data_IF_834477098577
#
_entry.id   IF_834477098577
#
_cell.length_a   1.000
_cell.length_b   1.000
_cell.length_c   1.000
_cell.angle_alpha   90.00
_cell.angle_beta   90.00
_cell.angle_gamma   90.00
#
_symmetry.space_group_name_H-M   'P 1'
#
loop_
_entity.id
_entity.type
_entity.pdbx_description
1 polymer ?
#
# COMPACT_ATOMS: atom_id res chain seq x y z
N UNK A 1 22.26 -27.26 -0.71
CA UNK A 1 20.96 -26.17 -0.67
C UNK A 1 20.11 -25.68 0.50
N UNK A 2 20.18 -24.86 1.14
CA UNK A 2 19.34 -24.29 2.31
C UNK A 2 18.23 -23.77 2.03
N UNK A 3 17.14 -23.98 2.56
CA UNK A 3 15.65 -23.60 2.71
C UNK A 3 15.16 -22.73 3.54
N UNK A 4 15.49 -21.51 3.10
CA UNK A 4 14.19 -20.79 4.36
C UNK A 4 14.75 -20.28 5.00
N UNK A 5 16.27 -19.35 5.23
CA UNK A 5 17.69 -18.99 6.38
C UNK A 5 16.66 -17.75 6.47
N UNK A 6 16.37 -17.35 7.33
CA UNK A 6 15.89 -15.94 7.52
C UNK A 6 17.19 -14.64 7.22
N UNK A 7 17.98 -14.93 7.86
CA UNK A 7 19.05 -13.81 7.53
C UNK A 7 19.52 -13.72 6.10
N UNK A 8 19.40 -14.78 5.70
CA UNK A 8 19.97 -14.61 4.30
C UNK A 8 18.57 -13.79 2.88
N UNK A 9 17.76 -14.48 3.49
CA UNK A 9 16.50 -13.53 3.39
C UNK A 9 16.11 -12.35 2.69
N UNK A 10 16.28 -11.69 4.62
CA UNK A 10 16.43 -10.23 4.48
C UNK A 10 17.38 -9.47 3.91
N UNK A 11 18.65 -10.25 3.65
CA UNK A 11 19.74 -9.59 2.94
C UNK A 11 19.49 -9.03 1.40
N UNK A 12 18.64 -10.20 0.39
CA UNK A 12 18.80 -10.20 -0.37
C UNK A 12 17.73 -9.54 -0.28
N UNK A 13 16.43 -9.50 0.64
CA UNK A 13 15.04 -8.66 0.15
C UNK A 13 15.18 -7.04 0.05
N UNK A 14 16.62 -6.65 0.82
CA UNK A 14 17.11 -5.61 1.03
C UNK A 14 17.76 -5.30 -0.49
N UNK A 15 17.53 -6.33 -1.46
CA UNK A 15 19.08 -5.93 -2.63
C UNK A 15 17.95 -5.74 -3.92
N UNK A 16 16.36 -5.23 -4.02
CA UNK A 16 15.70 -4.93 -4.65
C UNK A 16 15.07 -6.30 -6.00
N UNK A 17 15.11 -7.22 -5.48
CA UNK A 17 14.85 -8.20 -6.20
C UNK A 17 12.69 -8.28 -5.42
N UNK A 18 11.61 -8.07 -7.06
CA UNK A 18 10.62 -8.03 -6.86
C UNK A 18 9.59 -9.09 -6.07
N UNK A 19 10.92 -11.13 -6.25
CA UNK A 19 11.09 -12.11 -5.42
C UNK A 19 11.71 -12.28 -5.22
N UNK A 20 11.96 -12.75 -3.73
CA UNK A 20 13.69 -13.74 -3.63
C UNK A 20 13.26 -14.87 -3.19
N UNK A 21 13.32 -15.64 -4.52
CA UNK A 21 12.96 -17.31 -4.73
C UNK A 21 14.41 -17.96 -4.18
N UNK A 22 15.75 -17.55 -4.41
CA UNK A 22 16.70 -18.12 -4.41
C UNK A 22 17.39 -17.03 -4.10
N UNK A 23 18.86 -17.51 -3.76
CA UNK A 23 20.08 -16.84 -3.42
C UNK A 23 20.88 -17.64 -3.52
N UNK A 24 22.14 -17.24 -4.63
CA UNK A 24 23.87 -18.02 -4.48
C UNK A 24 25.04 -17.73 -3.23
N UNK A 25 24.39 -18.31 -2.24
CA UNK A 25 25.28 -18.65 -0.75
C UNK A 25 27.06 -18.44 -1.42
N UNK A 26 27.25 -19.10 -2.03
CA UNK A 26 28.67 -19.56 -2.65
C UNK A 26 28.42 -20.02 -3.87
N UNK A 27 29.59 -20.31 -4.66
CA UNK A 27 29.43 -20.98 -5.75
C UNK A 27 28.95 -22.66 -5.94
N UNK A 28 28.98 -23.33 -4.79
CA UNK A 28 28.52 -24.68 -5.04
C UNK A 28 26.73 -24.50 -4.07
N UNK A 29 26.66 -23.34 -3.42
CA UNK A 29 25.02 -23.76 -2.64
C UNK A 29 24.60 -22.51 -3.03
N UNK A 30 23.00 -23.06 -2.88
CA UNK A 30 21.79 -21.50 -3.17
C UNK A 30 21.00 -21.65 -1.83
N UNK A 31 20.39 -20.99 -1.66
CA UNK A 31 19.61 -20.88 -0.35
C UNK A 31 18.19 -20.81 -1.30
N UNK A 32 17.25 -21.52 -1.12
CA UNK A 32 15.71 -21.45 -1.43
C UNK A 32 14.80 -21.00 -0.84
N UNK A 33 13.55 -19.90 -1.36
CA UNK A 33 13.14 -19.37 -0.44
C UNK A 33 11.30 -20.18 -0.88
N UNK A 34 10.67 -20.96 -0.44
CA UNK A 34 9.33 -21.27 -0.19
C UNK A 34 8.53 -20.49 0.01
N UNK A 35 8.38 -19.68 1.04
CA UNK A 35 8.12 -18.34 1.84
C UNK A 35 8.43 -17.43 2.97
N UNK A 36 8.03 -16.66 2.73
CA UNK A 36 8.63 -15.71 3.38
C UNK A 36 8.92 -15.75 4.85
N UNK A 37 10.15 -14.99 5.59
CA UNK A 37 10.09 -15.52 7.11
C UNK A 37 8.69 -15.11 7.94
N UNK A 38 8.29 -14.22 7.54
CA UNK A 38 6.82 -13.91 8.32
C UNK A 38 5.56 -14.85 8.09
N UNK A 39 5.82 -15.63 6.92
CA UNK A 39 4.88 -16.42 7.21
C UNK A 39 4.94 -17.61 6.75
N UNK A 40 6.31 -18.22 7.31
CA UNK A 40 7.00 -19.38 7.95
C UNK A 40 6.68 -19.36 9.66
N UNK A 41 6.60 -17.99 10.07
CA UNK A 41 6.59 -17.78 11.63
C UNK A 41 4.96 -17.58 11.65
N UNK A 42 4.39 -17.14 11.22
CA UNK A 42 2.33 -17.26 11.17
C UNK A 42 2.49 -18.78 10.92
N UNK A 43 2.73 -19.27 9.81
CA UNK A 43 2.61 -20.81 10.04
C UNK A 43 2.65 -21.90 11.04
N UNK A 44 3.32 -21.45 11.68
CA UNK A 44 4.05 -22.05 12.91
C UNK A 44 3.22 -21.79 13.79
N UNK A 45 2.57 -20.43 14.18
CA UNK A 45 1.57 -19.73 15.38
C UNK A 45 0.20 -20.66 14.91
N UNK A 46 -0.31 -20.32 13.23
CA UNK A 46 -1.36 -20.78 13.60
C UNK A 46 -1.32 -22.32 13.40
N UNK A 47 -0.14 -23.05 13.22
CA UNK A 47 -0.09 -24.65 13.24
C UNK A 47 -0.14 -25.22 15.31
N UNK A 48 0.25 -23.94 15.84
CA UNK A 48 0.91 -24.32 17.02
C UNK A 48 -0.72 -23.47 18.39
N UNK A 49 -1.21 -22.46 17.89
CA UNK A 49 -2.73 -22.51 17.71
C UNK A 49 -3.72 -23.58 18.06
N UNK A 50 -3.75 -24.11 16.73
CA UNK A 50 -4.61 -25.31 16.54
C UNK A 50 -4.13 -26.25 17.17
N UNK A 51 -3.22 -26.59 17.88
CA UNK A 51 -2.20 -27.58 18.61
C UNK A 51 -3.09 -27.40 19.99
N UNK A 52 -3.36 -26.12 20.35
CA UNK A 52 -3.84 -25.90 21.36
C UNK A 52 -5.30 -25.77 21.73
N UNK A 53 -5.68 -25.36 20.79
CA UNK A 53 -7.12 -25.44 20.49
C UNK A 53 -7.82 -26.49 20.48
N UNK A 54 -8.24 -27.93 20.67
CA UNK A 54 -8.85 -28.93 20.77
C UNK A 54 -9.96 -28.23 19.73
N UNK A 55 -10.09 -28.60 18.53
CA UNK A 55 -11.06 -28.58 17.27
C UNK A 55 -12.59 -27.95 17.50
N UNK A 56 -12.00 -26.32 16.73
CA UNK A 56 -13.51 -25.54 16.88
C UNK A 56 -13.25 -23.79 17.06
N UNK A 57 -12.06 -23.46 16.84
CA UNK A 57 -11.98 -21.91 17.20
C UNK A 57 -11.48 -21.53 16.06
N UNK A 58 -12.11 -20.30 14.92
CA UNK A 58 -10.99 -19.66 14.06
C UNK A 58 -9.86 -19.53 14.26
N UNK A 59 -8.94 -19.11 13.96
CA UNK A 59 -7.31 -18.32 14.01
C UNK A 59 -7.43 -17.38 14.45
N UNK A 60 -6.92 -16.38 15.72
CA UNK A 60 -7.51 -15.79 16.08
C UNK A 60 -6.03 -14.55 15.18
N UNK A 61 -6.29 -13.99 14.30
CA UNK A 61 -5.55 -13.13 13.48
C UNK A 61 -5.25 -11.81 14.32
N UNK A 62 -6.08 -11.62 15.02
CA UNK A 62 -5.73 -10.14 16.01
C UNK A 62 -4.56 -9.89 16.37
N UNK A 63 -3.59 -10.89 17.07
CA UNK A 63 -2.18 -10.69 17.69
C UNK A 63 -1.32 -10.46 16.47
N UNK A 64 -1.64 -10.88 15.04
CA UNK A 64 -0.75 -10.94 13.99
C UNK A 64 -1.06 -9.11 13.63
N UNK A 65 -2.49 -9.10 13.62
CA UNK A 65 -2.18 -7.55 13.03
C UNK A 65 -2.15 -6.53 14.09
N UNK A 66 -2.26 -6.56 14.94
CA UNK A 66 -1.56 -5.54 16.47
C UNK A 66 0.20 -6.12 15.84
N UNK A 67 0.76 -6.85 15.81
CA UNK A 67 2.14 -7.24 15.72
C UNK A 67 2.72 -6.18 14.54
N UNK A 68 1.92 -6.48 13.31
CA UNK A 68 1.89 -5.32 12.39
C UNK A 68 1.85 -4.19 12.29
N UNK A 69 1.02 -3.60 13.25
CA UNK A 69 0.72 -1.91 13.35
C UNK A 69 2.02 -1.60 14.75
N UNK A 70 2.15 -1.99 15.04
CA UNK A 70 2.98 -1.92 16.40
C UNK A 70 4.17 -1.65 15.34
N UNK A 71 4.82 -3.28 14.66
CA UNK A 71 5.96 -2.97 13.79
C UNK A 71 6.54 -1.90 13.14
N UNK A 72 4.88 -1.24 12.60
CA UNK A 72 4.76 -0.40 11.29
C UNK A 72 5.35 0.83 12.24
N UNK A 73 4.51 1.49 13.38
CA UNK A 73 4.55 1.79 14.20
C UNK A 73 6.40 2.71 14.57
N UNK A 74 6.68 1.46 15.11
CA UNK A 74 8.32 1.59 15.83
C UNK A 74 9.26 1.43 14.30
N UNK A 75 8.79 1.37 13.18
CA UNK A 75 9.72 1.29 12.19
C UNK A 75 9.87 3.04 11.54
N UNK A 76 8.72 3.79 11.70
CA UNK A 76 8.21 5.06 11.72
C UNK A 76 8.19 6.13 12.91
N UNK A 77 8.85 5.52 14.34
CA UNK A 77 9.12 6.05 15.10
C UNK A 77 7.71 7.07 15.55
N UNK A 78 6.79 5.99 15.54
CA UNK A 78 5.38 6.86 16.46
C UNK A 78 5.09 6.40 17.57
N UNK A 79 5.39 7.12 18.34
CA UNK A 79 4.83 6.56 19.94
C UNK A 79 3.34 5.92 19.97
N UNK A 80 3.36 5.06 20.79
CA UNK A 80 2.03 4.69 20.81
C UNK A 80 1.04 5.16 21.98
N UNK A 81 1.82 5.57 23.13
CA UNK A 81 1.43 6.17 24.11
C UNK A 81 1.81 8.15 24.00
N UNK A 82 2.29 8.46 23.21
CA UNK A 82 2.13 9.77 22.99
C UNK A 82 1.26 10.35 23.48
N UNK A 83 1.03 11.21 24.65
CA UNK A 83 -0.37 12.30 25.23
C UNK A 83 -0.59 13.33 23.83
N UNK A 84 -1.39 13.18 22.69
CA UNK A 84 -1.64 14.65 22.55
C UNK A 84 -2.62 15.25 23.34
N UNK A 85 -1.85 16.44 23.83
CA UNK A 85 -2.56 16.98 24.70
C UNK A 85 -3.75 17.51 23.97
N UNK A 86 -3.63 17.79 23.00
CA UNK A 86 -5.07 17.88 22.15
C UNK A 86 -6.17 17.21 21.70
N UNK A 87 -5.99 15.92 21.67
CA UNK A 87 -6.82 14.84 21.32
C UNK A 87 -7.28 13.75 22.76
N UNK A 88 -6.72 13.66 24.07
CA UNK A 88 -6.86 12.91 24.80
C UNK A 88 -7.15 11.37 24.71
N UNK A 89 -6.39 11.23 23.51
CA UNK A 89 -6.37 9.32 23.30
C UNK A 89 -5.02 8.81 23.10
N UNK A 90 -4.86 7.71 23.18
CA UNK A 90 -3.52 7.16 23.06
C UNK A 90 -3.37 6.67 21.28
N UNK A 91 -2.67 6.55 20.68
CA UNK A 91 -2.44 6.13 19.40
C UNK A 91 -2.82 4.02 19.84
N UNK A 92 -2.59 3.70 20.53
CA UNK A 92 -3.36 2.46 21.35
C UNK A 92 -5.08 2.27 21.24
N UNK A 93 -5.40 3.68 21.33
CA UNK A 93 -6.95 3.26 21.65
C UNK A 93 -7.74 3.73 20.15
N UNK A 94 -6.95 3.86 19.18
CA UNK A 94 -7.08 4.03 17.68
C UNK A 94 -7.17 2.60 17.11
N UNK A 95 -6.70 1.52 17.95
CA UNK A 95 -6.45 0.54 16.85
C UNK A 95 -7.93 -0.09 15.72
N UNK A 96 -7.60 -0.86 15.23
CA UNK A 96 -8.62 -1.29 14.35
C UNK A 96 -9.10 -2.74 15.08
N UNK A 97 -10.71 -2.61 15.15
CA UNK A 97 -11.39 -3.99 15.50
C UNK A 97 -10.73 -4.58 14.24
N UNK A 98 -10.63 -6.13 14.67
CA UNK A 98 -10.43 -7.31 14.02
C UNK A 98 -10.97 -8.40 14.22
N UNK A 99 -11.64 -8.56 13.05
CA UNK A 99 -12.69 -9.59 12.30
C UNK A 99 -12.83 -10.77 11.95
N UNK A 100 -12.78 -11.66 12.07
CA UNK A 100 -12.32 -12.97 10.83
C UNK A 100 -14.11 -13.47 10.56
N UNK A 101 -13.91 -13.72 9.21
CA UNK A 101 -15.27 -13.86 8.51
C UNK A 101 -15.11 -15.40 7.60
N UNK A 102 -15.99 -16.62 7.88
CA UNK A 102 -15.30 -17.59 7.42
C UNK A 102 -15.94 -17.74 6.17
N UNK A 103 -16.87 -16.68 5.76
CA UNK A 103 -17.44 -17.08 4.19
C UNK A 103 -17.64 -15.37 4.13
N UNK A 104 -17.43 -15.05 2.80
CA UNK A 104 -17.94 -13.30 1.86
C UNK A 104 -19.22 -13.20 2.30
N UNK A 105 -19.81 -13.89 2.66
CA UNK A 105 -21.59 -14.11 2.86
C UNK A 105 -21.68 -13.64 4.24
N UNK A 106 -21.11 -14.16 5.34
CA UNK A 106 -21.14 -13.81 6.25
C UNK A 106 -20.31 -12.28 6.73
N UNK A 107 -19.56 -11.63 5.69
CA UNK A 107 -18.72 -10.54 6.38
C UNK A 107 -20.09 -9.49 5.30
N UNK A 108 -20.53 -9.61 3.86
CA UNK A 108 -21.61 -9.17 3.82
C UNK A 108 -23.04 -9.07 4.71
N UNK A 109 -23.60 -9.86 5.34
CA UNK A 109 -24.31 -9.56 6.27
C UNK A 109 -24.20 -9.08 7.85
N UNK A 110 -23.05 -9.12 7.81
CA UNK A 110 -22.70 -7.96 8.69
C UNK A 110 -22.84 -6.51 8.21
N UNK A 111 -22.14 -6.49 7.04
CA UNK A 111 -21.86 -4.85 6.47
C UNK A 111 -23.40 -4.40 5.99
N UNK A 112 -24.09 -5.35 5.74
CA UNK A 112 -25.73 -4.68 5.89
C UNK A 112 -26.22 -4.34 6.63
N UNK A 113 -26.00 -4.78 7.64
CA UNK A 113 -26.38 -3.77 9.02
C UNK A 113 -25.49 -2.76 9.41
N UNK A 114 -24.50 -2.73 8.50
CA UNK A 114 -23.84 -1.35 9.01
C UNK A 114 -24.56 0.00 7.97
N UNK A 115 -23.99 1.45 8.80
CA UNK A 115 -24.28 2.65 8.03
C UNK A 115 -24.07 3.06 6.82
N UNK A 116 -23.23 2.58 6.15
CA UNK A 116 -22.63 2.27 4.63
C UNK A 116 -23.18 2.31 3.58
N UNK A 117 -23.11 3.54 2.63
CA UNK A 117 -23.65 3.17 0.69
C UNK A 117 -23.15 2.07 0.49
N UNK A 118 -24.65 1.34 -0.05
CA UNK A 118 -24.21 -0.04 -1.03
C UNK A 118 -22.87 -0.42 -1.84
N UNK A 119 -23.26 1.00 -2.54
CA UNK A 119 -21.40 0.48 -3.60
C UNK A 119 -20.43 0.48 -3.06
N UNK A 120 -20.25 1.67 -1.65
CA UNK A 120 -19.18 1.14 -0.43
C UNK A 120 -18.92 -0.11 0.08
N UNK A 121 -20.17 -0.79 0.23
CA UNK A 121 -20.14 -2.10 0.62
C UNK A 121 -19.84 -3.25 -0.43
N UNK A 122 -20.47 -3.09 -1.58
CA UNK A 122 -20.34 -4.28 -2.33
C UNK A 122 -18.42 -3.66 -2.62
N UNK A 123 -18.26 -2.45 -2.54
CA UNK A 123 -16.40 -2.72 -3.19
C UNK A 123 -16.15 -2.88 -1.92
N UNK A 124 -15.97 -3.25 -1.14
CA UNK A 124 -15.46 -3.59 0.03
C UNK A 124 -15.23 -5.34 0.52
N UNK A 125 -16.74 -5.48 0.25
CA UNK A 125 -17.07 -7.39 -0.62
C UNK A 125 -16.11 -7.69 -1.36
N UNK A 126 -16.13 -7.02 -2.86
CA UNK A 126 -15.05 -7.27 -3.85
C UNK A 126 -13.66 -7.38 -3.47
N UNK A 127 -13.30 -5.81 -2.99
CA UNK A 127 -12.13 -6.59 -2.20
C UNK A 127 -11.88 -7.53 -1.43
N UNK A 128 -12.30 -7.62 -0.55
CA UNK A 128 -12.05 -8.68 0.27
C UNK A 128 -12.11 -10.44 -0.32
N UNK A 129 -13.56 -10.56 -1.22
CA UNK A 129 -13.18 -11.84 -2.01
C UNK A 129 -11.71 -11.60 -2.79
N UNK A 130 -11.10 -10.80 -3.46
CA UNK A 130 -10.26 -10.77 -4.24
C UNK A 130 -8.66 -10.96 -3.10
N UNK A 131 -8.74 -10.05 -2.59
CA UNK A 131 -7.46 -9.84 -1.24
C UNK A 131 -7.70 -10.69 -0.42
N UNK A 132 -8.45 -11.01 0.15
CA UNK A 132 -8.77 -12.20 1.43
C UNK A 132 -8.58 -11.02 2.91
N UNK A 133 -8.66 -9.82 2.62
CA UNK A 133 -8.72 -8.75 3.14
C UNK A 133 -8.96 -7.22 3.28
N UNK A 134 -9.30 -6.21 3.88
CA UNK A 134 -9.83 -5.41 3.74
C UNK A 134 -9.98 -4.67 5.11
N UNK A 135 -9.54 -3.04 5.04
CA UNK A 135 -9.76 -2.62 5.63
C UNK A 135 -10.92 -1.35 5.64
N UNK A 136 -11.34 -0.99 6.13
CA UNK A 136 -13.00 -0.33 6.54
C UNK A 136 -12.84 1.26 7.13
N UNK A 137 -12.35 2.14 6.87
CA UNK A 137 -12.18 3.17 7.57
C UNK A 137 -13.04 3.85 8.24
N UNK A 138 -14.67 4.00 7.76
CA UNK A 138 -15.89 4.16 8.06
C UNK A 138 -16.06 3.48 9.66
N UNK A 139 -15.52 2.16 9.72
CA UNK A 139 -16.43 1.37 10.62
C UNK A 139 -14.86 0.85 11.92
N UNK A 140 -13.38 1.79 11.28
CA UNK A 140 -12.19 1.25 12.09
C UNK A 140 -12.18 -0.47 12.06
N UNK A 141 -12.48 -1.21 11.15
CA UNK A 141 -12.45 -2.24 10.87
C UNK A 141 -11.28 -3.25 9.87
N UNK A 142 -10.63 -4.41 10.03
CA UNK A 142 -10.25 -4.79 9.57
C UNK A 142 -10.69 -6.33 9.46
N UNK A 143 -11.79 -6.55 8.14
CA UNK A 143 -12.19 -7.64 7.66
C UNK A 143 -11.43 -8.39 7.48
N UNK A 144 -11.33 -9.72 7.77
CA UNK A 144 -10.45 -10.89 6.74
C UNK A 144 -11.27 -11.91 6.96
N UNK A 145 -11.34 -12.68 5.45
CA UNK A 145 -11.50 -13.86 5.33
C UNK A 145 -11.00 -14.87 4.65
N UNK A 146 -9.71 -14.47 4.14
CA UNK A 146 -8.69 -15.18 4.49
C UNK A 146 -7.04 -14.27 4.31
N UNK A 147 -6.50 -15.06 5.47
CA UNK A 147 -5.55 -13.95 5.98
C UNK A 147 -4.08 -14.35 4.85
N UNK A 148 -3.57 -13.13 3.92
CA UNK A 148 -2.70 -12.95 2.94
C UNK A 148 -1.18 -11.71 3.79
N UNK A 149 -0.07 -12.46 3.57
CA UNK A 149 0.18 -11.07 4.17
C UNK A 149 0.60 -9.95 3.37
N UNK A 150 0.78 -10.03 1.94
CA UNK A 150 0.73 -8.74 1.32
C UNK A 150 -0.52 -8.02 1.51
N UNK A 151 -1.51 -8.23 1.33
CA UNK A 151 -3.04 -7.44 1.58
C UNK A 151 -3.04 -7.21 3.15
N UNK A 152 -2.93 -8.11 4.31
CA UNK A 152 -2.58 -7.56 5.53
C UNK A 152 -1.80 -6.27 5.50
N UNK A 153 -0.57 -6.43 5.21
CA UNK A 153 0.60 -5.49 5.04
C UNK A 153 -0.09 -3.77 4.72
N UNK A 154 -1.00 -4.31 3.45
CA UNK A 154 -1.67 -2.82 2.89
C UNK A 154 -2.83 -2.38 3.55
N UNK A 155 -3.74 -3.16 4.49
CA UNK A 155 -4.40 -2.92 5.09
C UNK A 155 -4.08 -2.25 6.57
N UNK A 156 -2.90 -2.52 7.02
CA UNK A 156 -1.95 -1.54 8.58
C UNK A 156 -2.08 -0.50 7.74
N UNK A 157 -1.26 -0.68 7.04
CA UNK A 157 -0.38 0.94 6.18
C UNK A 157 -1.67 1.56 5.95
N UNK A 158 -2.71 1.40 5.27
CA UNK A 158 -3.86 1.93 5.41
C UNK A 158 -4.56 2.60 6.46
N UNK A 159 -4.35 1.75 7.92
CA UNK A 159 -4.82 2.06 9.19
C UNK A 159 -4.11 2.94 9.66
N UNK A 160 -2.98 2.96 9.57
CA UNK A 160 -2.03 3.70 10.60
C UNK A 160 -1.82 5.22 9.39
N UNK A 161 -2.04 5.17 8.28
CA UNK A 161 -2.16 6.36 7.89
C UNK A 161 -3.50 7.33 8.09
N UNK A 162 -4.69 6.27 7.85
CA UNK A 162 -5.78 7.01 8.48
C UNK A 162 -5.77 7.74 9.76
N UNK A 163 -5.23 6.73 10.75
CA UNK A 163 -4.97 6.98 12.19
C UNK A 163 -3.74 8.13 12.44
N UNK A 164 -3.37 8.86 11.54
CA UNK A 164 -2.30 9.53 11.36
C UNK A 164 -2.83 10.81 11.13
N UNK A 165 -3.76 10.86 10.46
CA UNK A 165 -4.92 11.77 10.23
C UNK A 165 -6.01 12.14 11.31
N UNK A 166 -6.25 11.11 12.38
CA UNK A 166 -7.32 11.52 13.35
C UNK A 166 -8.07 10.74 12.62
N UNK A 167 -8.49 10.14 11.44
CA UNK A 167 -9.90 9.68 11.08
C UNK A 167 -10.55 10.99 10.22
N UNK A 168 -9.73 11.84 9.95
CA UNK A 168 -10.57 12.64 9.03
C UNK A 168 -10.95 12.04 7.72
N UNK A 169 -11.91 12.17 7.53
CA UNK A 169 -12.78 11.70 6.34
C UNK A 169 -11.89 11.75 5.17
N UNK A 170 -11.37 10.66 4.26
CA UNK A 170 -11.27 10.29 2.86
C UNK A 170 -11.67 10.81 1.87
N UNK A 171 -13.23 11.71 2.16
CA UNK A 171 -14.12 12.05 1.43
C UNK A 171 -13.71 13.42 0.52
N UNK A 172 -12.51 13.08 -0.25
CA UNK A 172 -12.22 13.77 -2.12
C UNK A 172 -13.28 13.89 -2.53
N UNK A 173 -14.99 13.70 -1.94
CA UNK A 173 -15.86 14.22 -2.54
C UNK A 173 -16.03 15.46 -1.99
N UNK A 174 -15.74 16.19 -1.75
CA UNK A 174 -15.81 17.93 -1.31
C UNK A 174 -15.00 18.38 -2.24
N UNK A 175 -13.56 18.03 -2.64
CA UNK A 175 -12.42 18.34 -3.00
C UNK A 175 -12.64 18.43 -5.31
N UNK A 176 -12.88 19.30 -5.75
CA UNK A 176 -13.18 20.18 -6.77
C UNK A 176 -12.08 19.57 -7.38
N UNK A 177 -11.35 19.09 -8.43
CA UNK A 177 -10.51 19.30 -9.66
C UNK A 177 -9.47 18.49 -9.24
N UNK A 178 -8.12 18.70 -9.62
CA UNK A 178 -6.45 18.40 -9.35
C UNK A 178 -6.12 17.75 -8.39
N UNK A 179 -6.27 18.21 -7.22
CA UNK A 179 -6.05 18.19 -5.75
C UNK A 179 -6.75 17.05 -5.42
N UNK A 180 -8.06 16.80 -5.54
CA UNK A 180 -8.29 15.28 -5.10
C UNK A 180 -8.17 13.38 -5.78
N UNK A 181 -7.34 14.07 -7.16
CA UNK A 181 -6.40 13.04 -7.51
C UNK A 181 -5.00 13.05 -7.38
N UNK A 182 -4.42 14.12 -6.67
CA UNK A 182 -2.81 13.71 -6.51
C UNK A 182 -3.21 13.86 -4.81
N UNK A 183 -4.78 13.67 -4.30
CA UNK A 183 -4.73 13.92 -3.05
C UNK A 183 -4.68 11.94 -2.92
N UNK A 184 -5.50 11.12 -3.61
CA UNK A 184 -5.65 10.17 -3.63
C UNK A 184 -4.73 8.85 -4.03
N UNK A 185 -3.71 9.95 -5.06
CA UNK A 185 -2.22 9.50 -5.68
C UNK A 185 -1.30 9.40 -4.27
N UNK A 186 -1.11 10.33 -3.43
CA UNK A 186 -0.45 10.48 -2.28
C UNK A 186 -1.09 9.03 -0.99
N UNK A 187 -2.17 9.19 -0.95
CA UNK A 187 -3.10 8.11 -0.34
C UNK A 187 -2.28 6.59 -0.55
N UNK A 188 -2.45 6.79 -1.70
CA UNK A 188 -2.01 5.30 -2.13
C UNK A 188 -0.34 5.19 -2.33
N UNK A 189 0.01 6.05 -2.65
CA UNK A 189 1.79 6.15 -2.27
C UNK A 189 1.72 5.80 -0.63
N UNK A 190 1.31 6.22 0.04
CA UNK A 190 1.63 5.88 1.72
C UNK A 190 1.37 4.72 1.88
N UNK A 191 0.10 4.47 1.27
CA UNK A 191 -0.31 2.83 2.02
C UNK A 191 0.61 1.74 1.50
N UNK A 192 1.05 1.95 0.15
CA UNK A 192 1.40 1.19 -0.55
C UNK A 192 3.65 1.30 0.04
N UNK A 193 3.94 2.53 0.46
CA UNK A 193 4.90 2.68 0.67
C UNK A 193 4.89 1.52 1.84
N UNK A 194 4.20 2.00 3.24
CA UNK A 194 3.95 1.56 4.35
C UNK A 194 3.77 -0.40 4.24
N UNK A 195 2.88 -0.61 3.60
CA UNK A 195 2.64 -1.89 2.97
C UNK A 195 4.52 -3.00 2.40
N UNK A 196 5.05 -2.02 2.13
CA UNK A 196 6.24 -2.19 1.64
C UNK A 196 7.58 -2.39 2.64
N UNK A 197 7.56 -1.61 3.39
CA UNK A 197 8.13 -1.42 4.92
C UNK A 197 7.96 -2.97 5.66
N UNK A 198 6.62 -3.23 5.90
CA UNK A 198 6.21 -4.32 6.55
C UNK A 198 6.64 -5.74 5.64
N UNK A 199 5.79 -5.38 4.60
CA UNK A 199 5.86 -6.18 3.54
C UNK A 199 7.00 -6.63 2.24
N UNK A 200 8.67 -6.83 2.33
CA UNK A 200 9.46 -6.13 0.89
C UNK A 200 9.42 -7.11 -0.08
N UNK A 201 8.57 -7.66 -0.03
CA UNK A 201 7.92 -8.68 -1.52
C UNK A 201 6.87 -8.60 -2.13
N UNK A 202 6.09 -7.55 -1.71
CA UNK A 202 5.40 -6.95 -2.72
C UNK A 202 5.87 -6.60 -3.88
N UNK A 203 4.95 -6.59 -5.23
CA UNK A 203 5.38 -6.05 -6.25
C UNK A 203 5.25 -4.53 -6.57
N UNK A 204 6.41 -4.02 -6.89
CA UNK A 204 6.43 -2.61 -7.62
C UNK A 204 6.09 -2.31 -8.48
N UNK A 205 5.50 -1.29 -8.74
CA UNK A 205 4.52 -0.92 -10.13
C UNK A 205 5.97 0.57 -10.83
N UNK A 206 6.58 -0.40 -11.59
CA UNK A 206 7.67 0.51 -12.15
C UNK A 206 6.77 0.89 -13.70
N UNK A 207 7.56 1.05 -14.53
CA UNK A 207 7.65 1.44 -16.24
C UNK A 207 7.43 0.49 -17.09
N UNK A 208 8.31 -0.62 -16.57
CA UNK A 208 8.22 -2.16 -17.11
C UNK A 208 7.20 -2.46 -16.79
N UNK A 209 6.28 -2.74 -15.71
CA UNK A 209 5.49 -3.30 -14.82
C UNK A 209 4.28 -2.45 -15.41
N UNK A 210 3.77 -1.58 -15.49
CA UNK A 210 3.02 -0.31 -16.23
C UNK A 210 2.49 -0.90 -18.11
N UNK A 211 4.12 -1.25 -18.27
CA UNK A 211 3.94 -1.67 -20.13
C UNK A 211 3.59 -3.40 -20.05
N UNK A 212 3.81 -3.69 -19.46
CA UNK A 212 3.28 -5.45 -19.14
C UNK A 212 1.66 -5.27 -18.86
N UNK A 213 1.03 -4.08 -18.42
CA UNK A 213 -0.65 -3.98 -18.03
C UNK A 213 -1.05 -3.60 -19.76
N UNK A 214 -0.71 -3.50 -20.43
CA UNK A 214 -1.00 -3.50 -22.38
C UNK A 214 -1.05 -4.69 -22.74
N UNK A 215 -0.35 -5.92 -22.07
CA UNK A 215 -0.33 -7.37 -22.83
C UNK A 215 -1.22 -8.33 -22.02
N UNK A 216 -1.91 -7.60 -21.26
CA UNK A 216 -2.57 -8.56 -20.03
C UNK A 216 -3.86 -8.11 -20.17
N UNK A 217 -4.91 -8.81 -20.72
CA UNK A 217 -5.82 -8.13 -20.67
C UNK A 217 -6.82 -8.74 -19.21
N UNK A 218 -5.68 -9.97 -18.83
CA UNK A 218 -6.66 -10.96 -17.83
C UNK A 218 -6.16 -9.99 -15.98
N UNK A 219 -5.13 -9.43 -16.01
CA UNK A 219 -4.67 -8.84 -14.92
C UNK A 219 -5.54 -7.29 -14.77
N UNK A 220 -6.42 -7.06 -15.22
CA UNK A 220 -7.23 -5.86 -15.03
C UNK A 220 -8.20 -5.54 -13.69
N UNK A 221 -6.66 -5.34 -12.90
CA UNK A 221 -7.37 -4.89 -11.37
C UNK A 221 -8.66 -3.79 -11.51
N UNK A 222 -9.33 -3.07 -12.51
CA UNK A 222 -9.57 -1.89 -12.71
C UNK A 222 -10.90 -1.92 -14.05
N UNK A 223 -12.08 -1.55 -13.13
CA UNK A 223 -13.28 -2.36 -13.70
C UNK A 223 -13.08 -1.16 -15.20
N UNK A 224 -12.33 -0.77 -15.70
CA UNK A 224 -12.56 0.36 -16.94
C UNK A 224 -12.55 -0.43 -18.21
N UNK A 225 -12.91 -0.41 -19.59
CA UNK A 225 -13.02 -0.54 -20.45
C UNK A 225 -11.46 -0.83 -21.07
N UNK A 226 -11.31 -2.21 -21.54
CA UNK A 226 -9.59 -1.96 -22.41
C UNK A 226 -9.16 -0.62 -22.72
N UNK A 227 -9.92 0.07 -23.66
CA UNK A 227 -9.22 1.56 -24.33
C UNK A 227 -9.54 2.60 -23.02
N UNK A 228 -10.23 2.89 -21.97
CA UNK A 228 -10.05 3.36 -20.80
C UNK A 228 -8.91 3.37 -20.63
N UNK A 229 -8.83 2.39 -20.49
CA UNK A 229 -7.56 1.47 -19.12
C UNK A 229 -6.22 1.47 -19.99
N UNK A 230 -5.80 1.79 -21.60
CA UNK A 230 -4.80 1.99 -21.99
C UNK A 230 -4.66 3.53 -22.16
N UNK A 231 -6.00 4.42 -22.23
CA UNK A 231 -5.48 5.64 -21.90
C UNK A 231 -5.19 6.23 -20.64
N UNK A 232 -5.73 5.41 -19.33
CA UNK A 232 -5.49 5.76 -18.29
C UNK A 232 -3.77 5.71 -18.25
N UNK A 233 -2.95 4.02 -18.75
CA UNK A 233 -1.36 4.04 -18.55
C UNK A 233 -0.95 4.79 -19.66
N UNK A 234 -1.19 5.33 -20.88
CA UNK A 234 -0.80 6.16 -21.87
C UNK A 234 -0.40 7.71 -20.88
N UNK A 235 -1.42 7.89 -20.18
CA UNK A 235 -1.81 9.47 -18.96
C UNK A 235 -0.46 9.18 -18.21
N UNK A 236 -0.70 7.92 -17.44
CA UNK A 236 0.09 7.69 -16.25
C UNK A 236 1.85 7.96 -16.50
N UNK A 237 2.39 7.04 -17.63
CA UNK A 237 3.71 7.05 -18.64
C UNK A 237 4.19 8.79 -19.06
N UNK A 238 3.51 9.24 -19.75
CA UNK A 238 3.17 10.76 -20.13
C UNK A 238 3.10 12.22 -18.84
N UNK A 239 2.68 11.35 -17.80
CA UNK A 239 2.26 12.12 -16.82
C UNK A 239 4.48 11.85 -15.78
N UNK A 240 4.69 10.91 -15.53
CA UNK A 240 5.89 10.08 -15.18
C UNK A 240 6.82 11.00 -16.03
N UNK A 241 6.73 11.04 -17.16
CA UNK A 241 8.10 11.80 -18.17
C UNK A 241 8.19 13.48 -17.91
N UNK A 242 6.40 14.14 -17.68
CA UNK A 242 6.36 15.30 -17.51
C UNK A 242 7.12 15.61 -15.75
N UNK A 243 6.84 14.85 -15.01
CA UNK A 243 7.65 15.45 -13.97
C UNK A 243 9.14 15.02 -13.89
N UNK A 244 9.94 14.59 -14.57
CA UNK A 244 11.39 14.44 -14.69
C UNK A 244 11.83 15.35 -15.10
N UNK A 245 10.91 15.82 -16.55
CA UNK A 245 11.53 16.56 -17.45
C UNK A 245 10.23 17.96 -18.16
N UNK A 246 9.66 18.28 -16.71
CA UNK A 246 8.83 19.55 -16.68
C UNK A 246 9.22 20.67 -17.67
N UNK A 247 10.90 20.89 -17.41
CA UNK A 247 11.92 22.16 -18.47
C UNK A 247 11.74 22.20 -19.95
N UNK A 248 11.54 20.21 -20.20
CA UNK A 248 11.58 20.25 -21.54
C UNK A 248 10.23 20.46 -22.20
N UNK A 249 9.15 20.52 -21.28
CA UNK A 249 7.59 20.80 -22.01
C UNK A 249 7.54 22.72 -22.02
N UNK A 250 7.33 22.98 -23.34
CA UNK A 250 6.47 24.32 -23.38
C UNK A 250 5.77 24.21 -23.05
N UNK A 251 4.30 23.88 -23.14
CA UNK A 251 3.38 23.94 -22.44
C UNK A 251 3.43 22.54 -21.56
N UNK A 252 2.19 22.35 -20.71
CA UNK A 252 1.75 21.09 -20.02
C UNK A 252 0.97 19.80 -20.91
N UNK A 253 1.42 18.92 -21.57
CA UNK A 253 0.87 17.85 -22.01
C UNK A 253 -0.38 17.83 -22.28
N UNK A 254 -1.60 17.97 -23.61
CA UNK A 254 -2.90 18.22 -23.85
C UNK A 254 -3.36 16.94 -23.05
N UNK A 255 -3.03 15.47 -23.02
CA UNK A 255 -3.82 14.32 -22.32
C UNK A 255 -3.69 14.84 -20.54
N UNK A 256 -2.89 15.38 -20.28
CA UNK A 256 -3.11 15.90 -18.25
C UNK A 256 -3.90 17.09 -18.10
N UNK A 257 -4.05 18.12 -19.12
CA UNK A 257 -5.17 19.13 -19.28
C UNK A 257 -6.98 18.49 -19.09
N UNK A 258 -6.59 17.32 -20.10
CA UNK A 258 -8.12 16.69 -19.85
C UNK A 258 -8.20 15.69 -18.71
N UNK A 259 -7.47 15.53 -17.58
CA UNK A 259 -7.82 14.82 -16.68
C UNK A 259 -9.20 14.84 -15.77
N UNK A 260 -9.24 16.30 -16.12
CA UNK A 260 -10.16 17.00 -14.96
C UNK A 260 -11.44 16.82 -15.48
N UNK A 261 -11.49 16.68 -16.61
CA UNK A 261 -12.74 16.36 -17.49
C UNK A 261 -13.48 14.89 -17.29
N UNK A 262 -11.95 13.78 -17.18
CA UNK A 262 -12.66 12.55 -17.33
C UNK A 262 -13.30 11.77 -16.31
N UNK A 263 -14.02 10.73 -16.30
CA UNK A 263 -15.02 10.00 -15.50
C UNK A 263 -13.89 9.45 -14.30
N UNK A 264 -14.56 9.65 -12.86
CA UNK A 264 -14.34 9.47 -11.79
C UNK A 264 -13.77 8.09 -11.86
N UNK A 265 -14.17 6.90 -12.18
CA UNK A 265 -13.25 5.73 -11.98
C UNK A 265 -11.80 5.67 -13.31
N UNK A 266 -12.13 6.49 -14.30
CA UNK A 266 -10.58 6.64 -14.68
C UNK A 266 -9.85 7.66 -13.96
N UNK A 267 -10.14 8.61 -13.49
CA UNK A 267 -8.96 9.58 -12.52
C UNK A 267 -8.74 8.85 -10.94
N UNK A 268 -9.62 7.68 -10.72
CA UNK A 268 -9.40 6.91 -9.31
C UNK A 268 -8.32 5.88 -10.06
N UNK A 269 -8.38 4.90 -11.07
CA UNK A 269 -7.86 4.30 -11.72
C UNK A 269 -6.40 4.95 -12.00
N UNK A 270 -5.93 6.20 -12.31
CA UNK A 270 -4.70 6.73 -12.72
C UNK A 270 -4.32 7.42 -11.18
N UNK A 271 -4.82 7.98 -10.71
CA UNK A 271 -4.45 7.96 -8.75
C UNK A 271 -4.01 7.02 -8.35
N UNK A 272 -3.98 5.39 -8.92
CA UNK A 272 -3.36 4.45 -8.26
C UNK A 272 -2.25 3.99 -8.78
N UNK A 273 -2.37 4.28 -9.93
CA UNK A 273 -0.86 3.95 -10.79
C UNK A 273 -0.01 5.08 -10.23
N UNK A 274 -0.10 6.46 -9.93
CA UNK A 274 0.24 7.18 -9.70
C UNK A 274 0.96 7.17 -8.20
N UNK A 275 0.26 6.79 -7.62
CA UNK A 275 0.69 6.48 -6.02
C UNK A 275 1.30 5.32 -5.99
N UNK A 276 0.92 4.11 -7.15
CA UNK A 276 1.98 2.85 -6.55
C UNK A 276 3.95 3.02 -7.16
N UNK A 277 3.98 3.98 -8.52
CA UNK A 277 4.64 4.14 -8.70
C UNK A 277 5.15 5.34 -7.65
N UNK A 278 4.99 6.40 -7.44
CA UNK A 278 5.49 6.89 -6.51
C UNK A 278 5.84 6.00 -5.00
N UNK A 279 5.44 5.49 -4.59
CA UNK A 279 5.75 4.19 -3.51
C UNK A 279 7.04 3.46 -3.90
N UNK A 280 6.63 3.15 -4.91
CA UNK A 280 8.13 2.39 -5.30
C UNK A 280 9.51 3.24 -5.35
N UNK A 281 9.50 4.97 -5.30
CA UNK A 281 10.65 5.64 -5.21
C UNK A 281 10.66 6.06 -4.14
N UNK A 282 9.79 6.57 -3.06
CA UNK A 282 9.95 6.34 -1.95
C UNK A 282 10.59 5.34 -1.12
N UNK A 283 10.59 4.07 -1.24
CA UNK A 283 11.10 3.07 -0.64
C UNK A 283 12.15 2.74 -1.44
N UNK A 284 12.59 2.83 -2.71
CA UNK A 284 13.65 3.30 -2.93
C UNK A 284 14.91 4.19 -2.53
N UNK A 285 14.12 5.24 -2.30
CA UNK A 285 14.76 6.32 -1.64
C UNK A 285 15.33 5.70 -0.13
N UNK A 286 14.36 5.26 0.60
CA UNK A 286 14.07 4.65 1.79
C UNK A 286 15.66 3.92 2.15
N UNK A 287 15.83 2.68 1.41
CA UNK A 287 16.82 1.48 1.48
C UNK A 287 18.05 2.45 0.73
N UNK A 288 18.12 3.53 0.21
CA UNK A 288 19.04 4.16 -0.26
C UNK A 288 19.58 5.82 0.88
N UNK A 289 19.07 5.56 1.85
CA UNK A 289 18.99 6.29 3.01
C UNK A 289 19.10 7.83 2.53
N UNK A 290 18.30 7.92 1.40
CA UNK A 290 17.98 9.34 0.81
C UNK A 290 16.41 9.98 1.31
N UNK A 291 15.77 8.73 2.18
CA UNK A 291 14.72 9.15 3.00
C UNK A 291 14.56 8.80 4.37
N UNK A 292 14.81 9.32 5.46
CA UNK A 292 14.94 9.28 6.87
C UNK A 292 13.59 9.06 7.38
N UNK A 293 13.61 7.72 8.12
CA UNK A 293 12.45 7.38 8.87
C UNK A 293 11.24 8.76 9.34
N UNK A 294 12.48 9.83 9.98
CA UNK A 294 11.71 10.87 10.19
C UNK A 294 10.67 11.72 9.48
N UNK A 295 11.76 11.64 7.95
CA UNK A 295 10.38 11.99 6.55
C UNK A 295 9.87 11.29 6.66
N UNK A 296 9.41 10.49 6.63
CA UNK A 296 8.60 9.25 6.61
C UNK A 296 7.66 9.15 7.00
N UNK A 297 7.13 9.38 9.13
CA UNK A 297 6.86 9.99 9.56
C UNK A 297 6.38 11.55 9.50
N UNK A 298 6.88 12.51 9.12
CA UNK A 298 6.44 13.43 8.47
C UNK A 298 5.58 13.42 7.77
N UNK A 299 5.47 12.29 6.60
CA UNK A 299 4.62 12.39 5.31
C UNK A 299 3.27 11.68 5.72
N UNK A 300 3.34 10.83 7.02
CA UNK A 300 1.93 10.76 7.19
C UNK A 300 1.02 11.10 8.07
N UNK A 301 1.36 12.23 8.53
CA UNK A 301 0.75 13.35 9.75
C UNK A 301 -0.09 14.47 8.55
N UNK A 302 0.57 14.62 7.34
CA UNK A 302 0.66 15.78 6.67
C UNK A 302 -0.20 15.86 5.67
N UNK A 303 -1.99 16.99 6.10
CA UNK A 303 -3.03 17.13 5.31
C UNK A 303 -2.97 16.98 3.71
N UNK A 304 -3.97 16.56 3.54
CA UNK A 304 -3.87 16.11 1.98
C UNK A 304 -4.92 17.43 1.26
N UNK A 305 -5.29 17.56 2.01
CA UNK A 305 -7.08 18.94 1.66
C UNK A 305 -6.49 20.05 0.71
N UNK A 306 -5.30 20.43 0.71
CA UNK A 306 -4.94 21.69 0.14
C UNK A 306 -3.40 21.77 -0.61
N UNK A 307 -2.92 22.15 -1.58
CA UNK A 307 -1.85 21.96 -2.66
C UNK A 307 -1.14 20.42 -2.85
N UNK A 308 -2.25 19.15 -2.71
CA UNK A 308 -1.80 18.38 -2.94
C UNK A 308 -0.86 17.62 -4.25
N UNK A 309 -1.35 18.38 -5.29
CA UNK A 309 -1.05 18.68 -6.23
C UNK A 309 0.50 18.81 -5.89
N UNK A 310 0.51 20.18 -5.75
CA UNK A 310 2.36 20.36 -5.52
C UNK A 310 3.35 19.66 -4.56
N UNK A 311 2.67 19.31 -3.34
CA UNK A 311 3.16 18.68 -2.64
C UNK A 311 4.05 17.32 -3.52
N UNK A 312 2.75 16.26 -4.36
CA UNK A 312 3.06 15.30 -4.93
C UNK A 312 4.58 15.83 -5.91
N UNK A 313 4.68 16.64 -6.69
CA UNK A 313 5.29 17.21 -7.42
C UNK A 313 6.60 17.34 -6.99
N UNK A 314 6.46 18.03 -5.44
CA UNK A 314 8.12 18.40 -4.41
C UNK A 314 8.62 16.79 -4.14
N UNK A 315 7.76 15.95 -3.71
CA UNK A 315 8.18 14.53 -3.49
C UNK A 315 8.61 13.82 -4.58
N UNK A 316 8.20 13.69 -5.69
CA UNK A 316 8.32 13.03 -6.86
C UNK A 316 9.86 13.49 -7.33
N UNK A 317 9.94 15.31 -7.46
CA UNK A 317 11.04 15.66 -7.94
C UNK A 317 12.15 15.27 -6.76
N UNK A 318 12.13 15.12 -5.65
CA UNK A 318 12.73 14.78 -4.44
C UNK A 318 13.12 13.40 -4.43
N UNK A 319 12.23 11.88 -4.69
CA UNK A 319 12.52 10.50 -5.25
C UNK A 319 13.18 9.87 -6.06
N UNK A 320 13.03 10.85 -7.53
CA UNK A 320 13.67 10.62 -8.66
C UNK A 320 14.80 11.49 -9.20
N UNK A 321 15.22 12.15 -8.37
CA UNK A 321 16.58 12.79 -8.98
C UNK A 321 17.36 11.83 -8.26
N UNK A 322 17.67 11.48 -9.84
CA UNK A 322 19.21 10.07 -9.70
C UNK A 322 20.02 10.92 -9.19
N UNK A 323 20.74 10.43 -7.99
CA UNK A 323 21.97 10.52 -7.61
C UNK A 323 23.21 11.01 -9.01
N UNK A 324 23.58 11.73 -9.61
CA UNK A 324 24.65 11.57 -10.36
C UNK A 324 25.66 10.82 -9.96
N UNK A 325 25.77 9.65 -10.72
CA UNK A 325 26.60 8.25 -10.53
C UNK A 325 27.95 9.09 -10.40
N UNK A 326 28.32 9.01 -9.08
CA UNK A 326 29.78 8.82 -9.08
C UNK A 326 30.61 7.73 -10.01
N UNK A 327 31.10 8.24 -10.78
CA UNK A 327 31.78 7.83 -12.17
C UNK A 327 33.18 7.73 -11.40
N UNK A 328 33.65 5.97 -10.96
CA UNK A 328 34.72 6.01 -10.02
C UNK A 328 34.70 4.48 -10.59
#
# INVERSE_FOLDING_TARGET
MLQNVDSLYFRAAGEFAHTVDAVLVNANTAAVFNATPVEKWQSYRLAIERWREESQRHPDVTPLIYDLIDALLDLLRIDRYEDDEEAQRYFVDCYPEVAYYNSVEDARVFLARSTLPLSKRNQYLVELMETGSTYIPNLNLLAVHRLRMAAAARNVGRFVHHACRRFEAMDAAQQSGDDSLYGRALAEAMEQFCARLLYPSQPVVDDAHLISFYEDEESMRVHLAPAEHARVLDCALQHRDFELHARSYAVEPQRLREIAAWPGAMQDALATYLGQMLAGDLYRAYIEGELTRSEARAMMFRPLSKEARNLYFALARRVRRRPARSAA
#
